data_IF_577228633726
#
_entry.id   IF_577228633726
#
_cell.length_a   1.000
_cell.length_b   1.000
_cell.length_c   1.000
_cell.angle_alpha   90.00
_cell.angle_beta   90.00
_cell.angle_gamma   90.00
#
_symmetry.space_group_name_H-M   'P 1'
#
loop_
_entity.id
_entity.type
_entity.pdbx_description
1 polymer ?
#
# COMPACT_ATOMS: atom_id res chain seq x y z
N UNK A 1 13.84 -17.01 13.18
CA UNK A 1 12.90 -17.62 12.80
C UNK A 1 11.83 -16.68 13.34
N UNK A 2 10.79 -16.32 14.76
CA UNK A 2 10.53 -15.78 15.19
C UNK A 2 10.43 -14.34 14.49
N UNK A 3 11.06 -13.34 14.13
CA UNK A 3 11.21 -12.09 13.82
C UNK A 3 10.64 -12.07 12.10
N UNK A 4 11.00 -13.18 11.56
CA UNK A 4 11.14 -13.39 10.15
C UNK A 4 9.23 -13.77 9.76
N UNK A 5 9.01 -14.64 10.87
CA UNK A 5 7.53 -15.13 10.51
C UNK A 5 6.59 -14.08 11.04
N UNK A 6 6.94 -13.08 12.05
CA UNK A 6 6.15 -11.86 12.18
C UNK A 6 5.83 -10.91 11.78
N UNK A 7 7.18 -10.79 10.92
CA UNK A 7 7.08 -9.46 9.55
C UNK A 7 6.21 -10.07 8.38
N UNK A 8 6.46 -11.83 8.09
CA UNK A 8 5.65 -12.26 7.68
C UNK A 8 4.19 -11.90 7.36
N UNK A 9 3.84 -11.98 8.72
CA UNK A 9 2.49 -12.47 8.92
C UNK A 9 1.84 -10.86 9.32
N UNK A 10 2.18 -9.75 9.54
CA UNK A 10 2.28 -8.52 9.74
C UNK A 10 2.07 -8.11 8.82
N UNK A 11 2.99 -8.33 8.26
CA UNK A 11 3.21 -7.40 6.33
C UNK A 11 1.58 -8.04 5.78
N UNK A 12 1.34 -9.04 5.86
CA UNK A 12 0.33 -9.59 5.08
C UNK A 12 -0.97 -9.01 5.88
N UNK A 13 -1.15 -8.85 6.79
CA UNK A 13 -2.23 -7.91 8.25
C UNK A 13 -2.26 -6.66 7.64
N UNK A 14 -0.98 -5.82 7.40
CA UNK A 14 -1.39 -4.54 6.56
C UNK A 14 -1.63 -4.52 5.43
N UNK A 15 -1.64 -5.26 4.67
CA UNK A 15 -2.45 -5.35 3.22
C UNK A 15 -3.51 -5.79 2.90
N UNK A 16 -3.91 -6.28 4.32
CA UNK A 16 -5.38 -7.47 4.28
C UNK A 16 -6.48 -6.25 3.30
N UNK A 17 -7.31 -6.76 2.96
CA UNK A 17 -8.71 -5.75 2.25
C UNK A 17 -9.54 -5.37 3.77
N UNK A 18 -9.46 -5.71 4.80
CA UNK A 18 -10.28 -5.81 5.99
C UNK A 18 -10.48 -4.20 6.46
N UNK A 19 -11.77 -3.42 6.13
CA UNK A 19 -12.37 -2.59 7.03
C UNK A 19 -12.77 -2.50 8.60
N UNK A 20 -11.36 -2.34 8.92
CA UNK A 20 -11.27 -2.04 10.27
C UNK A 20 -12.06 -1.25 10.99
N UNK A 21 -12.82 -1.16 11.99
CA UNK A 21 -13.32 0.37 12.43
C UNK A 21 -12.41 0.86 13.29
N UNK A 22 -12.66 2.52 12.73
CA UNK A 22 -11.66 3.51 12.99
C UNK A 22 -11.30 3.97 14.26
N UNK A 23 -12.01 3.20 15.18
CA UNK A 23 -11.79 3.24 16.84
C UNK A 23 -10.55 1.94 17.29
N UNK A 24 -10.95 0.50 16.20
CA UNK A 24 -10.51 -0.43 16.31
C UNK A 24 -8.99 0.00 15.58
N UNK A 25 -9.20 0.20 14.57
CA UNK A 25 -7.07 0.60 14.00
C UNK A 25 -6.62 1.49 14.64
N UNK A 26 -7.17 2.52 15.13
CA UNK A 26 -6.46 3.70 16.23
C UNK A 26 -5.93 2.90 17.40
N UNK A 27 -6.31 2.32 18.27
CA UNK A 27 -6.23 1.62 19.08
C UNK A 27 -4.79 0.52 18.70
N UNK A 28 -5.06 -0.33 17.85
CA UNK A 28 -3.72 -0.82 16.98
C UNK A 28 -2.79 -0.20 16.86
N UNK A 29 -3.03 0.96 16.10
CA UNK A 29 -2.09 1.79 15.33
C UNK A 29 -1.17 2.29 16.78
N UNK A 30 -1.18 2.31 18.17
CA UNK A 30 -0.32 2.74 18.74
C UNK A 30 0.67 1.85 18.88
N UNK A 31 0.63 0.40 18.84
CA UNK A 31 1.44 -0.57 19.02
C UNK A 31 2.34 -0.98 17.92
N UNK A 32 1.00 -1.43 16.81
CA UNK A 32 1.65 -2.37 15.53
C UNK A 32 1.09 -1.37 14.20
N UNK A 33 1.89 -1.17 13.10
CA UNK A 33 1.29 -0.76 11.94
C UNK A 33 -0.12 -1.39 11.51
N UNK A 34 -1.02 -0.88 11.58
CA UNK A 34 -2.66 -1.26 11.11
C UNK A 34 -2.74 -1.15 10.24
N UNK A 35 -3.72 -1.80 9.07
CA UNK A 35 -4.47 -1.51 7.72
C UNK A 35 -4.12 -0.65 7.26
N UNK A 36 -5.12 0.15 7.81
CA UNK A 36 -5.25 2.09 7.81
C UNK A 36 -4.05 2.50 7.63
N UNK A 37 -3.32 2.74 8.73
CA UNK A 37 -1.99 3.40 9.07
C UNK A 37 -1.34 2.95 7.60
N UNK A 38 -1.13 1.80 7.22
CA UNK A 38 -0.34 1.29 6.48
C UNK A 38 -0.81 2.47 4.91
N UNK A 39 -2.15 1.94 4.72
CA UNK A 39 -3.06 2.52 3.68
C UNK A 39 -2.09 3.91 3.41
N UNK A 40 -2.14 4.69 4.37
CA UNK A 40 -1.87 5.92 4.52
C UNK A 40 0.02 6.08 3.41
N UNK A 41 0.63 5.16 3.73
CA UNK A 41 1.84 5.71 3.07
C UNK A 41 1.56 5.31 1.82
N UNK A 42 0.30 4.44 1.23
CA UNK A 42 0.49 4.77 -0.67
C UNK A 42 -0.20 5.63 -1.11
N UNK A 43 -0.92 6.68 -0.30
CA UNK A 43 -1.04 7.82 -0.61
C UNK A 43 -0.67 8.69 -1.36
N UNK A 44 -0.93 8.94 -2.95
CA UNK A 44 -0.62 10.06 -3.77
C UNK A 44 0.18 11.12 -3.86
N UNK A 45 -0.07 12.11 -2.61
CA UNK A 45 0.63 12.86 -2.45
C UNK A 45 1.11 13.35 -1.15
N UNK A 46 2.63 13.90 -1.09
CA UNK A 46 3.46 14.25 0.30
C UNK A 46 2.31 15.48 0.72
N UNK A 47 2.71 15.48 2.24
CA UNK A 47 3.72 14.53 2.93
C UNK A 47 3.13 12.59 3.52
N UNK A 48 2.13 12.51 3.09
CA UNK A 48 1.31 11.47 3.79
C UNK A 48 2.14 10.19 3.04
N UNK A 49 2.62 10.13 1.51
CA UNK A 49 3.29 9.09 1.21
C UNK A 49 4.78 9.00 1.92
N UNK A 50 5.23 10.19 2.39
CA UNK A 50 6.34 9.70 2.75
C UNK A 50 6.23 9.85 4.91
N UNK A 51 5.06 8.97 4.96
CA UNK A 51 5.10 8.96 7.02
C UNK A 51 4.24 7.29 6.85
N UNK A 52 4.76 6.75 8.21
CA UNK A 52 4.12 5.38 8.59
C UNK A 52 4.74 4.76 7.96
N UNK A 53 6.33 4.63 8.19
CA UNK A 53 7.31 3.62 7.66
C UNK A 53 7.24 2.23 8.75
N UNK A 54 6.83 2.54 9.60
CA UNK A 54 7.05 0.74 10.36
C UNK A 54 6.72 -0.04 9.83
N UNK A 55 7.40 -1.43 9.73
CA UNK A 55 6.96 -2.83 9.14
C UNK A 55 6.23 -3.45 10.21
N UNK A 56 5.97 -3.37 11.28
CA UNK A 56 5.75 -3.93 12.52
C UNK A 56 4.90 -3.27 13.32
N UNK A 57 6.21 -2.09 14.43
CA UNK A 57 5.50 -1.30 15.58
C UNK A 57 5.56 -0.15 15.21
N UNK A 58 4.11 0.31 15.33
CA UNK A 58 4.16 1.79 14.39
C UNK A 58 5.05 3.01 15.44
N UNK A 59 5.46 2.50 17.04
CA UNK A 59 6.05 3.19 18.14
C UNK A 59 7.17 4.09 17.25
N UNK A 60 7.28 3.47 16.35
CA UNK A 60 9.14 4.42 15.28
C UNK A 60 8.80 5.44 14.91
N UNK A 61 7.41 5.19 14.23
CA UNK A 61 6.70 6.47 13.95
C UNK A 61 6.52 7.27 14.60
N UNK A 62 6.22 7.30 15.77
CA UNK A 62 6.13 8.58 16.56
C UNK A 62 7.06 8.55 17.47
N UNK A 63 8.08 7.92 17.38
CA UNK A 63 9.45 8.80 18.19
C UNK A 63 10.14 9.50 16.98
N UNK A 64 10.81 8.86 15.65
CA UNK A 64 11.27 9.79 14.72
C UNK A 64 9.96 10.85 14.02
N UNK A 65 8.28 11.02 14.32
CA UNK A 65 8.15 11.86 14.08
C UNK A 65 7.25 11.79 13.02
N UNK A 66 7.39 10.81 12.19
CA UNK A 66 6.96 10.32 10.28
C UNK A 66 5.37 9.87 10.76
N UNK A 67 5.08 9.22 11.93
CA UNK A 67 3.49 9.11 12.15
C UNK A 67 2.39 10.17 11.61
N UNK A 68 1.53 9.44 10.97
CA UNK A 68 0.34 10.45 10.21
C UNK A 68 -0.73 10.07 9.72
N UNK A 69 -1.93 10.54 10.11
CA UNK A 69 -3.15 10.34 10.08
C UNK A 69 -4.12 10.72 9.47
N UNK A 70 -4.66 10.07 8.27
CA UNK A 70 -5.91 10.27 7.45
C UNK A 70 -6.82 9.83 7.50
N UNK A 71 -8.34 10.14 7.15
CA UNK A 71 -9.57 8.87 7.06
C UNK A 71 -9.41 7.98 5.83
N UNK A 72 -8.73 6.95 6.07
CA UNK A 72 -9.62 6.16 5.24
C UNK A 72 -10.35 6.25 3.93
N UNK A 73 -11.32 6.89 3.80
CA UNK A 73 -12.30 7.25 3.00
C UNK A 73 -11.55 8.33 1.72
N UNK A 74 -10.52 9.70 2.53
CA UNK A 74 -9.60 10.06 1.70
C UNK A 74 -8.57 9.83 0.59
N UNK A 75 -8.21 8.03 1.28
CA UNK A 75 -6.85 7.95 0.43
C UNK A 75 -7.34 7.20 -0.77
N UNK A 76 -6.34 8.48 -1.52
CA UNK A 76 -6.56 7.89 -3.05
C UNK A 76 -5.17 7.55 -3.44
N UNK A 77 -5.17 6.38 -3.99
CA UNK A 77 -4.40 5.37 -4.55
C UNK A 77 -3.37 6.54 -5.76
N UNK A 78 -2.36 5.96 -6.15
CA UNK A 78 -1.62 6.37 -7.44
C UNK A 78 -0.28 7.16 -7.58
N UNK A 79 0.00 7.48 -8.54
CA UNK A 79 1.12 8.47 -8.49
C UNK A 79 0.99 9.88 -8.90
N UNK A 80 1.04 10.70 -8.22
CA UNK A 80 0.56 12.78 -8.61
C UNK A 80 1.47 13.10 -9.67
N UNK A 81 2.29 11.79 -10.42
CA UNK A 81 2.70 12.44 -11.85
C UNK A 81 1.65 12.31 -12.80
N UNK A 82 0.73 11.03 -12.97
CA UNK A 82 0.36 10.49 -13.89
C UNK A 82 -1.63 10.12 -13.17
N UNK A 83 -2.25 11.73 -13.01
CA UNK A 83 -3.53 11.79 -13.03
C UNK A 83 -4.33 11.40 -13.91
N UNK A 84 -4.16 11.14 -15.23
CA UNK A 84 -4.95 10.74 -16.01
C UNK A 84 -5.27 9.54 -16.66
N UNK A 85 -6.25 9.06 -15.93
CA UNK A 85 -6.69 7.63 -16.32
C UNK A 85 -6.88 6.82 -17.21
N UNK A 86 -6.64 7.93 -18.95
CA UNK A 86 -6.89 7.48 -20.25
C UNK A 86 -5.15 7.67 -20.59
N UNK A 87 -4.65 8.20 -19.83
CA UNK A 87 -3.39 8.14 -20.31
C UNK A 87 -2.18 7.02 -19.79
N UNK A 88 -2.60 6.76 -18.90
CA UNK A 88 -2.17 5.69 -18.12
C UNK A 88 -2.37 4.72 -18.70
N UNK A 89 -3.55 3.76 -19.12
CA UNK A 89 -4.82 3.41 -20.10
C UNK A 89 -3.84 2.85 -21.53
N UNK A 90 -3.26 3.75 -22.05
CA UNK A 90 -3.11 4.54 -23.17
C UNK A 90 -1.63 3.60 -23.19
N UNK A 91 -0.56 4.06 -22.00
CA UNK A 91 0.71 3.46 -21.78
C UNK A 91 0.64 1.55 -21.50
N UNK A 92 -0.66 1.70 -21.11
CA UNK A 92 -0.88 0.17 -20.68
C UNK A 92 -1.22 -0.44 -21.88
N UNK A 93 -2.13 -0.01 -22.68
CA UNK A 93 -2.48 -0.82 -24.20
C UNK A 93 -0.95 -0.89 -25.07
N UNK A 94 -0.32 0.35 -24.82
CA UNK A 94 0.85 0.63 -25.88
C UNK A 94 2.05 -0.94 -24.88
N UNK A 95 2.26 -1.00 -24.10
CA UNK A 95 2.95 -1.65 -23.43
C UNK A 95 2.95 -3.54 -23.58
N UNK A 96 1.13 -3.39 -23.13
CA UNK A 96 0.54 -4.81 -24.18
C UNK A 96 0.65 -5.10 -24.91
N UNK A 97 1.17 -4.47 -26.10
CA UNK A 97 0.96 -4.41 -27.51
C UNK A 97 2.48 -4.69 -27.90
N UNK A 98 3.74 -3.73 -27.11
CA UNK A 98 4.91 -4.62 -26.97
C UNK A 98 5.21 -5.97 -26.73
N UNK A 99 4.90 -6.01 -25.67
CA UNK A 99 4.88 -7.08 -25.05
C UNK A 99 4.03 -8.76 -25.25
N UNK A 100 3.33 -8.29 -26.05
CA UNK A 100 2.00 -9.23 -26.33
C UNK A 100 3.22 -10.28 -27.75
N UNK A 101 4.17 -10.08 -27.87
CA UNK A 101 5.69 -10.83 -28.33
C UNK A 101 5.80 -11.73 -28.35
N UNK A 102 6.22 -12.00 -26.59
CA UNK A 102 6.84 -13.03 -26.07
C UNK A 102 5.76 -13.67 -24.93
N UNK A 103 6.42 -15.19 -25.00
CA UNK A 103 5.00 -15.71 -23.83
C UNK A 103 5.19 -15.57 -22.04
N UNK A 104 5.06 -14.35 -22.02
CA UNK A 104 5.59 -13.92 -20.40
C UNK A 104 4.19 -13.49 -20.05
N UNK A 105 2.93 -13.08 -21.15
CA UNK A 105 2.06 -12.64 -20.92
C UNK A 105 1.31 -12.94 -19.30
N UNK A 106 1.15 -14.26 -19.49
CA UNK A 106 0.83 -15.55 -18.18
C UNK A 106 1.26 -15.35 -16.96
N UNK A 107 2.79 -14.98 -17.00
CA UNK A 107 3.33 -14.65 -15.55
C UNK A 107 3.10 -13.13 -14.65
N UNK A 108 3.04 -12.16 -16.05
CA UNK A 108 2.66 -10.62 -15.64
C UNK A 108 1.19 -10.52 -15.08
N UNK A 109 0.08 -11.30 -15.55
CA UNK A 109 -1.32 -11.53 -15.25
C UNK A 109 -1.42 -12.04 -13.43
N UNK A 110 -0.93 -12.97 -13.32
CA UNK A 110 -0.74 -13.92 -12.37
C UNK A 110 -0.14 -12.83 -10.84
N UNK A 111 0.84 -11.99 -11.45
CA UNK A 111 1.71 -11.22 -10.73
C UNK A 111 0.93 -9.85 -10.00
N UNK A 112 0.07 -8.95 -11.11
CA UNK A 112 -0.25 -7.91 -10.68
C UNK A 112 -1.70 -8.28 -9.90
N UNK A 113 -2.60 -8.71 -10.25
CA UNK A 113 -3.68 -9.38 -9.90
C UNK A 113 -3.97 -9.58 -8.74
N UNK A 114 -3.13 -10.31 -8.23
CA UNK A 114 -3.30 -11.26 -7.01
C UNK A 114 -3.34 -10.73 -5.78
N UNK A 115 -2.98 -9.03 -5.44
CA UNK A 115 -2.76 -8.40 -4.39
C UNK A 115 -3.98 -7.26 -4.50
N UNK A 116 -4.91 -7.52 -4.95
CA UNK A 116 -6.28 -6.49 -4.36
C UNK A 116 -7.61 -7.47 -3.85
#
# INVERSE_FOLDING_TARGET
MLYQSLSALLSQFNHANIKLSQRLDMLLSYFIVSPNMHKMHHHYVLPYTDSNYGNIFSIWDRLLGTYMYLDPEKIVYGVDVFPDEKKTAQCEVFSNNLFSRTESQLLVDKIFFSDV
#
